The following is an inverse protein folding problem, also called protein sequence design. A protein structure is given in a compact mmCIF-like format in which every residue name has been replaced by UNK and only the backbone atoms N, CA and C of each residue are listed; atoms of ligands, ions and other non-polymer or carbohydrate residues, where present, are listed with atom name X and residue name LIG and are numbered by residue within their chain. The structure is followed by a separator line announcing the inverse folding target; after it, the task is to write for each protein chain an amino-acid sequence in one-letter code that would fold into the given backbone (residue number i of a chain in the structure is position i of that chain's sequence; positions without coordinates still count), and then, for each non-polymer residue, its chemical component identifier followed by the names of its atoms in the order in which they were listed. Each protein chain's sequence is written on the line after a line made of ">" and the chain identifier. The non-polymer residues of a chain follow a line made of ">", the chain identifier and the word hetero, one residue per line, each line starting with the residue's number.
data_IF_038537880825
#
_entry.id   IF_038537880825
#
_cell.length_a   1.000
_cell.length_b   1.000
_cell.length_c   1.000
_cell.angle_alpha   90.00
_cell.angle_beta   90.00
_cell.angle_gamma   90.00
#
_symmetry.space_group_name_H-M   'P 1'
#
loop_
_entity.id
_entity.type
_entity.pdbx_description
1 polymer ?
#
# COMPACT_ATOMS: atom_id res chain seq x y z
N UNK A 1 -19.58 -24.42 -3.57
CA UNK A 1 -18.02 -24.25 -3.55
C UNK A 1 -17.21 -23.48 -4.24
N UNK A 2 -17.34 -21.61 -4.35
CA UNK A 2 -16.14 -21.21 -5.43
C UNK A 2 -15.07 -21.16 -5.00
N UNK A 3 -14.00 -21.74 -5.43
CA UNK A 3 -12.42 -21.59 -5.04
C UNK A 3 -12.13 -20.30 -6.02
N UNK A 4 -12.80 -19.26 -5.29
CA UNK A 4 -11.91 -17.82 -5.56
C UNK A 4 -10.22 -17.54 -4.63
N UNK A 5 -9.36 -18.11 -6.12
CA UNK A 5 -8.09 -17.98 -5.30
C UNK A 5 -7.79 -16.67 -4.03
N UNK A 6 -7.51 -17.29 -2.76
CA UNK A 6 -7.54 -16.09 -1.75
C UNK A 6 -6.16 -15.90 -1.93
N UNK A 7 -5.81 -14.67 -2.19
CA UNK A 7 -4.75 -13.90 -2.29
C UNK A 7 -4.56 -13.36 -1.38
N UNK A 8 -3.12 -14.20 -0.67
CA UNK A 8 -3.01 -13.58 1.27
C UNK A 8 -2.61 -11.99 0.80
N UNK A 9 -2.33 -11.60 1.81
CA UNK A 9 -2.22 -10.30 2.31
C UNK A 9 -0.64 -9.79 1.46
N UNK A 10 -0.50 -8.83 0.43
CA UNK A 10 0.63 -8.30 -0.06
C UNK A 10 1.38 -7.69 0.95
N UNK A 11 2.67 -8.20 1.39
CA UNK A 11 3.84 -7.41 2.36
C UNK A 11 4.13 -6.08 1.53
N UNK A 12 4.76 -5.14 1.73
CA UNK A 12 5.18 -4.17 1.26
C UNK A 12 6.46 -4.54 1.97
N UNK A 13 7.56 -4.27 0.97
CA UNK A 13 9.00 -4.34 0.80
C UNK A 13 9.68 -3.14 1.80
N UNK A 14 9.82 -3.02 2.80
CA UNK A 14 10.20 -1.83 3.72
C UNK A 14 11.77 -1.39 3.68
N UNK A 15 12.51 -2.45 3.01
CA UNK A 15 13.88 -2.13 2.85
C UNK A 15 14.28 -1.14 1.71
N UNK A 16 13.21 -1.55 0.30
CA UNK A 16 13.69 -0.75 -0.83
C UNK A 16 12.14 0.67 -0.73
N UNK A 17 11.55 0.28 -0.04
CA UNK A 17 10.26 1.09 -0.32
C UNK A 17 10.04 1.95 1.30
N UNK A 18 9.71 3.16 1.09
CA UNK A 18 9.14 4.02 2.27
C UNK A 18 7.88 3.72 1.65
N UNK A 19 6.44 3.46 2.46
CA UNK A 19 5.29 3.44 2.16
C UNK A 19 4.34 4.25 2.88
N UNK A 20 3.62 5.44 2.36
CA UNK A 20 2.51 6.15 3.28
C UNK A 20 1.45 5.74 2.81
N UNK A 21 0.30 5.89 3.32
CA UNK A 21 -1.06 5.93 3.42
C UNK A 21 -1.82 7.10 3.26
N UNK A 22 -2.36 8.14 2.71
CA UNK A 22 -2.39 9.31 2.90
C UNK A 22 -3.77 9.08 1.83
N UNK A 23 -4.92 10.22 2.28
CA UNK A 23 -5.92 11.04 2.03
C UNK A 23 -6.01 11.44 0.83
N UNK A 24 -6.43 11.23 -0.23
CA UNK A 24 -6.40 11.48 -1.62
C UNK A 24 -6.90 12.92 -1.81
N UNK A 25 -7.49 13.59 -1.35
CA UNK A 25 -8.17 14.92 -1.13
C UNK A 25 -6.99 16.09 -0.43
N UNK A 26 -6.94 15.73 0.93
CA UNK A 26 -6.51 16.14 2.55
C UNK A 26 -4.69 16.21 2.03
N UNK A 27 -4.41 14.82 1.06
CA UNK A 27 -2.60 14.14 1.59
C UNK A 27 -2.17 14.05 2.96
N UNK A 28 -3.32 14.20 4.06
CA UNK A 28 -2.59 14.16 5.22
C UNK A 28 -2.92 12.27 5.49
N UNK A 29 -1.81 11.77 6.24
CA UNK A 29 -1.79 10.23 6.81
C UNK A 29 -3.04 10.20 7.24
N UNK A 30 -3.34 8.70 6.69
CA UNK A 30 -4.61 8.27 7.29
C UNK A 30 -4.07 7.08 8.86
N UNK A 31 -5.04 6.71 9.31
CA UNK A 31 -4.75 5.67 10.52
C UNK A 31 -4.64 4.38 10.16
N UNK A 32 -3.48 3.14 10.37
CA UNK A 32 -3.74 2.16 9.80
C UNK A 32 -5.20 1.70 10.28
N UNK A 33 -5.13 -0.12 9.20
CA UNK A 33 -7.02 -0.41 8.64
C UNK A 33 -8.07 0.46 7.81
N UNK A 34 -7.30 2.30 7.87
CA UNK A 34 -7.97 2.91 7.34
C UNK A 34 -7.96 2.89 5.56
N UNK A 35 -9.10 3.20 4.69
CA UNK A 35 -8.41 3.16 3.41
C UNK A 35 -7.77 4.37 3.06
N UNK A 36 -6.68 4.49 1.79
CA UNK A 36 -6.11 5.69 1.39
C UNK A 36 -5.67 5.58 0.43
N UNK A 37 -5.23 6.71 -0.41
CA UNK A 37 -3.82 6.16 -1.52
C UNK A 37 -2.40 6.33 -0.82
N UNK A 38 -2.10 4.85 -2.18
CA UNK A 38 -0.56 4.13 -1.66
C UNK A 38 0.55 5.63 -2.23
N UNK A 39 1.29 6.42 -1.13
CA UNK A 39 2.30 7.18 -2.00
C UNK A 39 3.95 6.31 -1.31
N UNK A 40 4.77 6.11 -2.54
CA UNK A 40 6.03 5.57 -2.28
C UNK A 40 7.34 6.60 -2.76
N UNK A 41 8.66 5.69 -2.05
CA UNK A 41 9.27 6.77 -2.18
C UNK A 41 10.36 5.45 -2.25
N UNK A 42 10.80 5.44 -3.75
CA UNK A 42 12.01 3.97 -3.58
C UNK A 42 13.41 4.41 -2.56
N UNK A 43 13.88 3.33 -2.21
CA UNK A 43 14.92 4.14 -1.79
C UNK A 43 16.69 3.83 -2.46
N UNK A 44 16.38 2.37 -3.12
CA UNK A 44 17.45 1.45 -3.75
C UNK A 44 17.79 1.57 -5.44
N UNK A 45 16.35 2.38 -6.03
CA UNK A 45 16.89 2.67 -7.42
C UNK A 45 17.25 4.15 -7.96
N UNK A 46 18.65 3.84 -8.00
CA UNK A 46 19.82 5.09 -8.50
C UNK A 46 19.01 5.66 -10.17
N UNK A 47 18.33 4.98 -10.61
CA UNK A 47 18.53 5.63 -12.55
C UNK A 47 16.82 5.88 -12.73
N UNK A 48 16.17 5.34 -11.21
CA UNK A 48 14.86 6.35 -11.44
C UNK A 48 14.36 6.53 -10.18
N UNK A 49 15.32 7.78 -9.39
CA UNK A 49 14.25 7.21 -7.76
C UNK A 49 13.05 8.14 -8.05
N UNK A 50 12.42 7.80 -7.07
CA UNK A 50 10.81 8.53 -6.89
C UNK A 50 10.57 9.02 -5.60
N UNK A 51 10.52 10.01 -5.12
CA UNK A 51 10.21 10.64 -3.79
C UNK A 51 8.86 10.79 -3.94
N UNK A 52 7.84 9.88 -2.73
CA UNK A 52 6.98 10.75 -2.12
C UNK A 52 5.70 10.22 -3.63
N UNK A 53 5.93 9.63 -4.61
CA UNK A 53 5.54 9.24 -5.95
C UNK A 53 3.69 8.96 -5.56
N UNK A 54 2.97 9.57 -5.89
CA UNK A 54 1.85 9.42 -5.94
C UNK A 54 0.98 8.29 -6.79
N UNK A 55 0.95 7.01 -6.24
CA UNK A 55 0.37 5.64 -7.58
C UNK A 55 -0.80 6.12 -7.89
N UNK A 56 -1.95 6.61 -7.04
CA UNK A 56 -3.15 6.70 -7.19
C UNK A 56 -3.66 5.64 -6.87
N UNK A 57 -3.56 4.57 -6.23
CA UNK A 57 -3.68 3.44 -5.70
C UNK A 57 -4.57 3.30 -4.27
N UNK A 58 -5.73 3.26 -4.47
CA UNK A 58 -6.17 3.15 -2.93
C UNK A 58 -6.19 1.61 -1.98
N UNK A 59 -5.47 1.58 -1.47
CA UNK A 59 -5.05 0.41 -0.38
C UNK A 59 -5.54 0.62 1.26
N UNK A 60 -5.34 -0.49 1.69
CA UNK A 60 -5.32 -0.20 3.57
C UNK A 60 -4.11 -1.13 4.08
N UNK A 61 -3.10 -0.11 4.43
CA UNK A 61 -2.17 -0.64 4.91
C UNK A 61 -2.66 -1.30 6.53
N UNK A 62 -2.08 -2.24 7.06
CA UNK A 62 -2.03 -2.87 8.13
C UNK A 62 -0.72 -3.15 8.66
N UNK A 63 -0.41 -3.15 10.04
CA UNK A 63 1.23 -3.15 10.82
C UNK A 63 1.08 -4.52 11.48
N UNK A 64 -0.34 -5.00 11.95
CA UNK A 64 0.06 -6.13 12.85
C UNK A 64 0.62 -7.30 12.70
N UNK A 65 2.00 -7.90 13.18
CA UNK A 65 2.11 -8.53 12.56
C UNK A 65 1.06 -10.10 11.98
N UNK A 66 1.77 -11.20 11.00
CA UNK A 66 1.68 -11.44 10.23
C UNK A 66 1.74 -13.31 10.26
N UNK A 67 1.20 -14.14 10.03
CA UNK A 67 1.36 -15.68 10.78
C UNK A 67 2.43 -15.78 9.83
N UNK A 68 2.90 -15.59 8.37
CA UNK A 68 3.86 -15.72 7.70
C UNK A 68 5.17 -15.70 8.68
N UNK A 69 5.24 -14.92 9.61
CA UNK A 69 6.11 -14.45 10.31
C UNK A 69 7.29 -13.56 9.70
N UNK A 70 6.47 -12.21 8.27
CA UNK A 70 7.09 -10.90 8.58
C UNK A 70 6.21 -10.28 9.60
N UNK A 71 7.40 -8.79 9.40
CA UNK A 71 6.82 -7.82 10.44
C UNK A 71 6.64 -6.93 9.62
N UNK A 72 6.70 -7.01 8.47
CA UNK A 72 6.42 -5.83 7.42
C UNK A 72 5.04 -5.09 7.51
N UNK A 73 4.51 -4.50 7.15
CA UNK A 73 3.07 -4.11 6.55
C UNK A 73 2.82 -4.47 5.54
N UNK A 74 1.05 -4.90 6.11
CA UNK A 74 0.57 -5.68 4.32
C UNK A 74 -0.32 -4.83 3.67
N UNK A 75 -0.65 -4.50 2.78
CA UNK A 75 -2.00 -3.64 1.71
C UNK A 75 -2.81 -5.00 2.00
N UNK A 76 -4.32 -5.32 2.72
CA UNK A 76 -5.15 -6.17 2.87
C UNK A 76 -6.46 -5.93 1.73
N UNK A 77 -6.88 -6.66 1.24
CA UNK A 77 -7.43 -7.19 -0.05
C UNK A 77 -6.73 -6.35 -1.85
N UNK A 78 -5.24 -5.87 -0.94
CA UNK A 78 -4.11 -4.96 -2.25
C UNK A 78 -4.83 -3.95 -2.92
N UNK A 79 -4.76 -3.87 -3.79
CA UNK A 79 -5.38 -2.77 -4.88
C UNK A 79 -6.52 -2.78 -4.96
N UNK A 80 -7.33 -1.92 -4.17
CA UNK A 80 -8.93 -1.61 -4.57
C UNK A 80 -9.71 -1.25 -5.27
N UNK A 81 -9.03 -0.22 -5.98
CA UNK A 81 -9.25 0.64 -6.58
C UNK A 81 -8.38 1.93 -7.24
N UNK A 82 -8.44 2.85 -8.12
CA UNK A 82 -7.75 4.00 -8.24
C UNK A 82 -8.11 5.42 -7.82
N UNK A 83 -7.57 5.92 -7.47
CA UNK A 83 -8.40 7.68 -7.36
C UNK A 83 -8.52 8.30 -8.39
N UNK A 84 -7.82 7.96 -9.45
CA UNK A 84 -8.50 9.18 -10.33
C UNK A 84 -9.57 8.24 -11.61
N UNK A 85 -10.00 7.13 -11.53
CA UNK A 85 -10.97 6.46 -11.96
C UNK A 85 -12.51 7.31 -11.59
N UNK A 86 -12.58 8.05 -12.34
CA UNK A 86 -14.02 8.80 -12.51
C UNK A 86 -14.92 7.63 -12.69
N UNK A 87 -15.97 8.17 -11.21
CA UNK A 87 -17.12 7.22 -11.62
C UNK A 87 -18.24 8.00 -12.38
#
# INVERSE_FOLDING_TARGET
>A
MNAGTRRGPLHINEHEFIAEVLDPETSQPVADGQRGELVITNLGQIGSPVIRYRTRDLVVRNVTPCSCGRIFARLVGGVTARADAHG
#
